data_IF_248380696644
#
_entry.id   IF_248380696644
#
_cell.length_a   1.000
_cell.length_b   1.000
_cell.length_c   1.000
_cell.angle_alpha   90.00
_cell.angle_beta   90.00
_cell.angle_gamma   90.00
#
_symmetry.space_group_name_H-M   'P 1'
#
loop_
_entity.id
_entity.type
_entity.pdbx_description
1 polymer ?
#
# COMPACT_ATOMS: atom_id res chain seq x y z
N UNK A 1 9.58 4.74 -23.65
CA UNK A 1 9.89 4.93 -22.65
C UNK A 1 10.57 4.42 -21.62
N UNK A 2 11.82 4.97 -20.87
CA UNK A 2 12.53 3.66 -19.49
C UNK A 2 11.65 4.42 -18.77
N UNK A 3 11.48 2.49 -17.89
CA UNK A 3 11.10 2.39 -16.27
C UNK A 3 11.89 3.31 -15.98
N UNK A 4 11.32 3.87 -14.74
CA UNK A 4 11.55 4.36 -13.02
C UNK A 4 12.27 3.22 -12.49
N UNK A 5 13.16 4.05 -11.91
CA UNK A 5 14.08 3.14 -10.41
C UNK A 5 12.87 2.33 -9.88
N UNK A 6 11.94 2.88 -9.33
CA UNK A 6 10.45 2.43 -8.91
C UNK A 6 9.95 1.34 -9.87
N UNK A 7 9.61 1.31 -10.92
CA UNK A 7 8.77 0.70 -11.72
C UNK A 7 9.66 -0.46 -11.53
N UNK A 8 10.83 -0.11 -12.08
CA UNK A 8 11.57 -1.79 -11.79
C UNK A 8 11.82 -1.90 -11.15
N UNK A 9 12.06 -1.91 -9.77
CA UNK A 9 12.35 -2.76 -8.45
C UNK A 9 10.85 -3.27 -8.33
N UNK A 10 9.86 -2.25 -8.05
CA UNK A 10 8.28 -3.04 -8.48
C UNK A 10 8.39 -4.73 -8.93
N UNK A 11 8.44 -4.22 -10.26
CA UNK A 11 8.68 -5.19 -11.25
C UNK A 11 9.30 -6.50 -10.98
N UNK A 12 11.20 -6.13 -11.10
CA UNK A 12 11.72 -7.12 -10.12
C UNK A 12 10.76 -8.09 -9.07
N UNK A 13 10.77 -7.81 -7.75
CA UNK A 13 10.20 -8.36 -7.01
C UNK A 13 9.02 -9.06 -7.06
N UNK A 14 7.76 -8.41 -8.26
CA UNK A 14 6.67 -9.19 -8.41
C UNK A 14 7.39 -10.05 -9.07
N UNK A 15 8.23 -10.22 -10.71
CA UNK A 15 8.82 -11.60 -11.10
C UNK A 15 9.16 -12.39 -10.33
N UNK A 16 10.27 -11.83 -9.19
CA UNK A 16 10.83 -12.72 -8.01
C UNK A 16 9.93 -13.65 -7.24
N UNK A 17 8.50 -12.85 -7.10
CA UNK A 17 7.44 -13.85 -5.95
C UNK A 17 6.93 -14.84 -7.06
N UNK A 18 7.01 -14.38 -8.41
CA UNK A 18 5.92 -15.08 -9.11
C UNK A 18 6.81 -16.85 -9.77
N UNK A 19 8.15 -16.21 -9.94
CA UNK A 19 9.03 -17.58 -10.16
C UNK A 19 9.07 -18.35 -8.99
N UNK A 20 8.99 -17.98 -7.49
CA UNK A 20 9.04 -18.45 -6.77
C UNK A 20 7.51 -19.51 -6.16
N UNK A 21 6.14 -18.41 -6.36
CA UNK A 21 5.37 -19.50 -6.59
C UNK A 21 5.08 -20.40 -7.46
N UNK A 22 5.37 -20.26 -9.22
CA UNK A 22 5.75 -21.19 -10.07
C UNK A 22 7.17 -22.69 -9.25
N UNK A 23 7.97 -22.14 -9.10
CA UNK A 23 8.64 -23.16 -8.17
C UNK A 23 8.05 -23.68 -7.16
N UNK A 24 6.84 -23.74 -6.90
CA UNK A 24 6.31 -24.25 -5.44
C UNK A 24 7.14 -23.94 -4.57
N UNK A 25 7.96 -22.95 -4.45
CA UNK A 25 8.96 -22.52 -3.28
C UNK A 25 8.31 -21.38 -2.32
N UNK A 26 8.48 -21.13 -1.15
CA UNK A 26 8.08 -20.43 0.09
C UNK A 26 8.47 -19.10 -0.18
N UNK A 27 7.37 -18.20 -0.20
CA UNK A 27 7.31 -16.51 -0.61
C UNK A 27 8.04 -15.84 0.62
N UNK A 28 9.04 -15.87 0.68
CA UNK A 28 9.26 -15.30 1.84
C UNK A 28 10.63 -14.06 1.64
N UNK A 29 10.92 -12.95 2.45
CA UNK A 29 11.66 -11.95 2.09
C UNK A 29 13.16 -12.29 1.49
N UNK A 30 13.54 -13.46 2.17
CA UNK A 30 15.07 -14.54 2.15
C UNK A 30 15.00 -14.84 0.50
N UNK A 31 13.41 -15.46 0.25
CA UNK A 31 14.00 -15.99 -0.81
C UNK A 31 13.49 -15.43 -2.08
N UNK A 32 13.33 -14.23 -1.88
CA UNK A 32 13.13 -12.99 -3.34
C UNK A 32 14.14 -12.27 -2.88
N UNK A 33 14.94 -12.49 -2.32
CA UNK A 33 16.48 -11.75 -2.48
C UNK A 33 17.25 -12.70 -2.83
N UNK A 34 16.93 -14.25 -2.59
CA UNK A 34 17.86 -14.95 -3.07
C UNK A 34 17.59 -14.56 -4.81
N UNK A 35 16.26 -14.62 -5.41
CA UNK A 35 15.73 -14.45 -6.62
C UNK A 35 16.78 -13.39 -7.53
N UNK A 36 16.55 -12.21 -6.65
CA UNK A 36 17.35 -10.82 -6.92
C UNK A 36 18.36 -11.27 -7.06
N UNK A 37 18.96 -11.44 -5.91
CA UNK A 37 20.69 -11.20 -6.28
C UNK A 37 21.22 -12.30 -7.27
N UNK A 38 20.59 -13.73 -7.59
CA UNK A 38 20.51 -14.57 -8.67
C UNK A 38 20.53 -13.67 -10.32
N UNK A 39 19.85 -12.83 -9.85
CA UNK A 39 19.16 -12.40 -11.64
C UNK A 39 20.07 -10.68 -11.79
N UNK A 40 21.06 -10.42 -10.68
CA UNK A 40 21.47 -9.08 -10.62
C UNK A 40 21.05 -7.91 -10.37
N UNK A 41 19.95 -8.17 -9.93
CA UNK A 41 19.00 -6.80 -9.89
C UNK A 41 18.56 -6.37 -8.41
N UNK A 42 18.95 -5.32 -7.93
CA UNK A 42 19.38 -4.45 -6.38
C UNK A 42 18.13 -3.91 -6.16
N UNK A 43 17.50 -3.70 -5.26
CA UNK A 43 16.13 -3.34 -4.89
C UNK A 43 16.00 -2.94 -3.78
N UNK A 44 15.34 -1.76 -3.34
CA UNK A 44 15.50 -1.50 -2.31
C UNK A 44 14.43 -2.65 -0.83
N UNK A 45 15.23 -2.35 0.30
CA UNK A 45 14.87 -4.07 1.26
C UNK A 45 13.75 -3.83 1.64
N UNK A 46 12.47 -2.52 1.44
CA UNK A 46 11.38 -2.45 1.62
C UNK A 46 10.88 -3.43 0.70
N UNK A 47 11.10 -3.58 -0.58
CA UNK A 47 10.07 -4.34 -1.55
C UNK A 47 9.63 -5.88 -1.04
N UNK A 48 10.85 -6.76 -1.23
CA UNK A 48 10.69 -7.81 -1.02
C UNK A 48 9.94 -8.34 0.70
N UNK A 49 10.12 -7.54 1.57
CA UNK A 49 9.24 -7.91 2.95
C UNK A 49 8.24 -7.78 2.64
N UNK A 50 7.57 -6.41 2.14
CA UNK A 50 6.34 -6.18 1.65
C UNK A 50 5.68 -6.98 0.78
N UNK A 51 6.37 -7.80 -0.25
CA UNK A 51 5.66 -8.84 -1.45
C UNK A 51 5.56 -10.40 -0.57
N UNK A 52 6.28 -10.49 0.72
CA UNK A 52 6.92 -12.12 1.07
C UNK A 52 5.27 -11.60 2.04
N UNK A 53 4.81 -10.44 3.06
CA UNK A 53 4.01 -10.20 3.97
C UNK A 53 2.49 -10.47 3.16
N UNK A 54 2.36 -10.43 1.81
CA UNK A 54 1.22 -10.45 1.31
C UNK A 54 1.33 -11.48 0.05
N UNK A 55 2.06 -11.58 -0.55
CA UNK A 55 2.01 -13.31 -1.17
C UNK A 55 2.08 -14.08 -0.99
N UNK A 56 3.05 -14.10 0.59
CA UNK A 56 3.20 -15.64 1.32
C UNK A 56 2.18 -16.04 2.35
N UNK A 57 0.91 -15.51 1.62
CA UNK A 57 -0.39 -15.96 2.40
C UNK A 57 -0.78 -17.10 1.58
N UNK A 58 -1.18 -18.40 2.18
CA UNK A 58 -1.54 -19.45 1.19
C UNK A 58 -2.90 -19.25 0.21
N UNK A 59 -2.81 -19.58 -1.09
CA UNK A 59 -3.27 -19.06 -2.08
C UNK A 59 -3.88 -17.77 -2.47
N UNK A 60 -2.86 -16.62 -1.76
CA UNK A 60 -2.92 -15.00 -2.50
C UNK A 60 -2.44 -15.22 -4.08
N UNK A 61 -1.79 -15.53 -4.27
CA UNK A 61 -0.92 -15.32 -5.76
C UNK A 61 -2.09 -16.04 -6.58
N UNK A 62 -3.14 -17.66 -6.63
CA UNK A 62 -3.94 -17.78 -7.02
C UNK A 62 -4.94 -17.10 -7.50
N UNK A 63 -5.42 -16.09 -5.86
CA UNK A 63 -6.59 -15.67 -5.90
C UNK A 63 -6.54 -14.18 -7.04
N UNK A 64 -5.48 -13.57 -6.81
CA UNK A 64 -4.84 -12.26 -7.52
C UNK A 64 -4.71 -12.36 -9.28
N UNK A 65 -4.53 -14.16 -9.91
CA UNK A 65 -4.53 -14.21 -11.07
C UNK A 65 -5.43 -14.46 -11.29
N UNK A 66 -6.29 -15.33 -10.74
CA UNK A 66 -7.85 -15.58 -11.26
C UNK A 66 -8.69 -14.76 -10.85
N UNK A 67 -8.45 -13.86 -10.49
CA UNK A 67 -9.83 -12.94 -10.28
C UNK A 67 -9.39 -11.63 -10.94
N UNK A 68 -8.56 -11.60 -12.36
CA UNK A 68 -8.34 -10.82 -12.82
C UNK A 68 -7.03 -9.42 -12.23
N UNK A 69 -6.96 -9.59 -11.20
CA UNK A 69 -5.98 -8.60 -10.23
C UNK A 69 -6.38 -7.48 -10.45
N UNK A 70 -5.76 -7.13 -9.61
CA UNK A 70 -6.25 -4.92 -9.30
C UNK A 70 -4.93 -4.58 -10.28
N UNK A 71 -5.23 -4.94 -12.06
CA UNK A 71 -4.46 -4.20 -12.89
C UNK A 71 -3.09 -3.13 -11.87
N UNK A 72 -2.22 -3.21 -12.18
CA UNK A 72 -0.89 -2.50 -11.63
C UNK A 72 -1.29 -1.12 -12.12
N UNK A 73 -1.88 -0.75 -11.54
CA UNK A 73 -1.78 1.02 -11.36
C UNK A 73 -0.59 1.70 -10.73
N UNK A 74 -0.13 2.23 -12.03
CA UNK A 74 1.38 2.88 -11.43
C UNK A 74 0.62 3.38 -10.16
N UNK A 75 1.78 3.04 -8.69
CA UNK A 75 1.06 3.29 -7.72
C UNK A 75 1.45 5.39 -7.60
N UNK A 76 0.28 5.86 -7.36
CA UNK A 76 0.25 7.11 -7.04
C UNK A 76 0.17 7.00 -5.86
N UNK A 77 1.03 8.35 -4.77
CA UNK A 77 1.47 8.10 -3.17
C UNK A 77 -0.17 7.66 -2.38
N UNK A 78 0.10 7.35 -1.59
CA UNK A 78 -0.61 7.04 -0.28
C UNK A 78 -2.00 7.51 -0.41
N UNK A 79 -3.05 6.48 -0.16
CA UNK A 79 -4.36 6.62 0.16
C UNK A 79 -4.79 5.07 0.35
N UNK A 80 -4.65 5.18 2.03
CA UNK A 80 -5.99 3.86 2.58
C UNK A 80 -7.15 3.49 2.32
N UNK A 81 -7.37 2.63 1.48
CA UNK A 81 -9.29 2.25 1.49
C UNK A 81 -9.07 0.84 1.22
N UNK A 82 -9.03 0.26 2.06
CA UNK A 82 -9.48 -1.18 1.52
C UNK A 82 -11.26 -1.34 1.04
N UNK A 83 -11.51 -2.21 0.59
CA UNK A 83 -13.15 -2.62 0.57
C UNK A 83 -13.82 -2.32 -0.90
N UNK A 84 -14.43 -3.67 -1.82
CA UNK A 84 -14.69 -3.47 -2.86
C UNK A 84 -16.51 -3.22 -2.68
N UNK A 85 -17.59 -3.15 -3.49
CA UNK A 85 -18.25 -3.23 -4.29
C UNK A 85 -19.24 -2.43 -3.32
N UNK A 86 -20.10 -1.75 -3.82
CA UNK A 86 -21.80 -1.83 -4.07
C UNK A 86 -22.41 -0.38 -4.83
N UNK A 87 -23.36 -0.88 -5.64
CA UNK A 87 -23.66 0.25 -6.39
C UNK A 87 -25.20 0.88 -5.87
N UNK A 88 -25.30 2.02 -5.82
CA UNK A 88 -26.11 3.10 -6.37
C UNK A 88 -27.20 3.30 -5.09
N UNK A 89 -28.75 4.69 -5.83
CA UNK A 89 -27.94 6.04 -5.85
C UNK A 89 -28.81 6.83 -5.09
N UNK A 90 -28.60 8.33 -4.98
CA UNK A 90 -29.59 9.24 -4.08
C UNK A 90 -30.06 9.72 -3.16
N UNK A 91 -30.37 10.79 -2.64
CA UNK A 91 -30.35 12.03 -2.86
C UNK A 91 -30.61 13.19 -1.58
N UNK A 92 -30.03 13.84 -0.84
CA UNK A 92 -30.25 15.38 -1.20
C UNK A 92 -29.85 15.78 0.18
N UNK A 93 -29.29 16.80 -0.05
CA UNK A 93 -28.90 18.63 0.30
C UNK A 93 -29.10 19.39 1.52
N UNK A 94 -28.22 20.73 1.76
CA UNK A 94 -28.63 21.85 2.59
C UNK A 94 -27.86 21.15 4.12
N UNK A 95 -26.61 22.19 3.77
CA UNK A 95 -26.72 24.06 4.48
C UNK A 95 -26.16 23.26 5.95
N UNK A 96 -25.82 24.65 6.55
CA UNK A 96 -24.81 26.11 6.61
C UNK A 96 -23.67 25.56 7.33
N UNK A 97 -22.91 27.11 7.25
CA UNK A 97 -21.69 27.43 7.51
C UNK A 97 -22.44 27.91 9.46
N UNK A 98 -22.15 27.72 10.66
CA UNK A 98 -21.79 28.67 11.31
C UNK A 98 -20.39 28.02 12.33
N UNK A 99 -19.32 29.21 12.55
CA UNK A 99 -18.66 29.01 13.05
C UNK A 99 -18.72 30.64 14.09
N UNK A 100 -19.27 29.94 15.15
CA UNK A 100 -19.00 30.75 16.82
C UNK A 100 -19.79 30.36 17.84
N UNK A 101 -19.34 29.52 19.03
CA UNK A 101 -19.59 29.51 20.18
C UNK A 101 -18.70 28.78 20.88
N UNK A 102 -17.32 29.50 21.52
CA UNK A 102 -16.94 30.41 22.17
C UNK A 102 -17.68 29.99 23.44
N UNK A 103 -17.79 28.67 24.00
CA UNK A 103 -18.06 28.13 25.05
C UNK A 103 -17.24 27.02 25.63
N UNK A 104 -15.82 27.26 26.02
CA UNK A 104 -14.67 26.43 27.15
C UNK A 104 -13.25 27.05 26.82
N UNK A 105 -13.60 28.62 27.39
CA UNK A 105 -12.08 29.42 27.87
C UNK A 105 -11.78 28.11 28.79
N UNK A 106 -10.16 27.84 29.12
CA UNK A 106 -9.55 28.20 30.22
C UNK A 106 -8.39 28.06 30.13
N UNK A 107 -7.92 27.13 29.40
CA UNK A 107 -6.22 26.89 29.92
C UNK A 107 -5.02 26.50 28.20
N UNK A 108 -5.55 27.74 27.62
CA UNK A 108 -4.47 27.51 26.28
C UNK A 108 -3.40 29.08 26.02
N UNK A 109 -3.52 29.79 26.75
CA UNK A 109 -2.42 31.19 26.95
C UNK A 109 -2.36 31.94 28.44
N UNK A 110 -1.25 31.30 28.33
CA UNK A 110 -0.57 31.56 29.79
C UNK A 110 -0.75 33.05 30.32
N UNK A 111 -1.01 33.30 31.52
CA UNK A 111 -0.63 34.88 32.20
C UNK A 111 -1.29 34.13 33.57
N UNK A 112 0.00 34.47 34.30
CA UNK A 112 0.25 34.42 35.94
C UNK A 112 0.69 33.12 37.02
N UNK A 113 1.71 32.88 36.83
CA UNK A 113 2.28 32.37 38.22
C UNK A 113 3.67 32.59 37.69
N UNK A 114 4.42 33.39 38.66
CA UNK A 114 5.58 33.27 39.36
C UNK A 114 6.85 33.93 38.58
N UNK A 115 7.27 35.86 39.49
CA UNK A 115 8.33 36.08 39.72
C UNK A 115 8.44 37.70 38.75
#
# INVERSE_FOLDING_TARGET
MALSKEQHDELAVTYASLVLFDGEAEITADAINAVLAASNNDVEAYWPTLFAGFLGKEGKVLELISSGGPAAAAAGAAGTAAGGADAAPEEEEKEEEEEADLGGGMDMFGGGSDY
#
